data_IF_317538766804
#
_entry.id   IF_317538766804
#
_cell.length_a   1.000
_cell.length_b   1.000
_cell.length_c   1.000
_cell.angle_alpha   90.00
_cell.angle_beta   90.00
_cell.angle_gamma   90.00
#
_symmetry.space_group_name_H-M   'P 1'
#
loop_
_entity.id
_entity.type
_entity.pdbx_description
1 polymer ?
#
# COMPACT_ATOMS: atom_id res chain seq x y z
N UNK A 1 -17.16 6.62 17.91
CA UNK A 1 -15.46 7.31 17.53
C UNK A 1 -15.60 6.16 15.89
N UNK A 2 -15.08 6.87 14.82
CA UNK A 2 -15.03 6.66 13.21
C UNK A 2 -13.19 6.58 13.77
N UNK A 3 -13.14 4.94 13.59
CA UNK A 3 -11.55 4.73 13.61
C UNK A 3 -11.32 4.25 12.11
N UNK A 4 -9.99 5.00 12.04
CA UNK A 4 -9.75 4.87 10.84
C UNK A 4 -8.78 3.63 10.64
N UNK A 5 -8.41 3.03 10.01
CA UNK A 5 -7.50 1.93 9.42
C UNK A 5 -6.61 1.81 7.91
N UNK A 6 -5.80 1.44 8.22
CA UNK A 6 -4.75 1.19 7.00
C UNK A 6 -3.80 -0.15 7.23
N UNK A 7 -3.70 -0.33 6.08
CA UNK A 7 -2.63 -1.81 5.85
C UNK A 7 -1.29 -1.59 5.41
N UNK A 8 -0.18 -2.40 5.30
CA UNK A 8 0.91 -2.86 5.11
C UNK A 8 1.52 -4.07 4.78
N UNK A 9 1.94 -4.11 3.62
CA UNK A 9 2.93 -5.32 3.06
C UNK A 9 4.52 -5.25 3.11
N UNK A 10 5.23 -5.61 3.65
CA UNK A 10 6.64 -5.66 3.74
C UNK A 10 7.14 -6.66 3.21
N UNK A 11 8.36 -6.25 2.21
CA UNK A 11 9.12 -7.71 1.57
C UNK A 11 10.77 -7.35 1.80
N UNK A 12 11.14 -8.11 1.67
CA UNK A 12 13.03 -8.05 2.02
C UNK A 12 13.22 -7.39 0.22
N UNK A 13 14.56 -6.83 0.50
CA UNK A 13 14.74 -6.67 -0.97
C UNK A 13 15.62 -8.08 -2.13
N UNK A 14 16.04 -9.00 -1.17
CA UNK A 14 16.27 -10.33 -1.61
C UNK A 14 14.39 -10.69 -2.66
N UNK A 15 13.66 -10.51 -1.95
CA UNK A 15 12.31 -10.54 -3.03
C UNK A 15 12.05 -10.35 -4.42
N UNK A 16 12.92 -8.94 -4.27
CA UNK A 16 12.30 -7.83 -5.41
C UNK A 16 12.25 -8.49 -6.72
N UNK A 17 13.02 -9.33 -7.17
CA UNK A 17 12.85 -9.93 -8.85
C UNK A 17 11.70 -11.03 -8.47
N UNK A 18 10.92 -11.25 -7.36
CA UNK A 18 10.07 -12.31 -7.68
C UNK A 18 8.54 -11.67 -8.19
N UNK A 19 8.55 -11.08 -9.41
CA UNK A 19 7.09 -10.09 -9.69
C UNK A 19 5.74 -11.31 -9.22
N UNK A 20 5.69 -12.25 -8.83
CA UNK A 20 4.44 -12.91 -8.67
C UNK A 20 4.31 -12.49 -7.10
N UNK A 21 5.44 -12.72 -6.01
CA UNK A 21 5.40 -12.29 -4.89
C UNK A 21 5.04 -10.62 -4.24
N UNK A 22 5.99 -9.88 -5.66
CA UNK A 22 5.49 -8.59 -5.59
C UNK A 22 4.01 -7.89 -6.03
N UNK A 23 3.46 -8.61 -6.76
CA UNK A 23 2.55 -7.93 -7.11
C UNK A 23 0.83 -8.49 -6.74
N UNK A 24 1.47 -9.53 -5.74
CA UNK A 24 0.22 -10.11 -5.06
C UNK A 24 0.28 -9.55 -3.55
N UNK A 25 0.87 -8.49 -3.32
CA UNK A 25 0.82 -7.79 -2.16
C UNK A 25 -0.56 -6.80 -2.73
N UNK A 26 -0.49 -5.99 -3.35
CA UNK A 26 -1.44 -4.49 -3.59
C UNK A 26 -2.20 -5.34 -3.88
N UNK A 27 -2.27 -6.97 -4.46
CA UNK A 27 -3.91 -7.50 -4.75
C UNK A 27 -4.61 -7.97 -3.33
N UNK A 28 -4.00 -7.93 -2.27
CA UNK A 28 -4.22 -8.37 -0.76
C UNK A 28 -4.75 -6.58 -0.07
N UNK A 29 -3.63 -5.96 -0.36
CA UNK A 29 -3.66 -4.63 0.25
C UNK A 29 -5.16 -3.89 -0.16
N UNK A 30 -5.32 -4.30 -1.84
CA UNK A 30 -6.91 -3.73 -2.42
C UNK A 30 -8.07 -4.37 -1.58
N UNK A 31 -8.13 -6.15 -1.32
CA UNK A 31 -8.96 -6.65 -0.81
C UNK A 31 -9.19 -6.06 0.76
N UNK A 32 -8.11 -5.91 1.81
CA UNK A 32 -7.95 -5.27 2.55
C UNK A 32 -8.53 -4.10 3.09
N UNK A 33 -7.76 -2.71 2.43
CA UNK A 33 -9.04 -1.22 2.03
C UNK A 33 -10.07 -1.37 1.85
N UNK A 34 -10.82 -2.17 0.39
CA UNK A 34 -11.98 -2.30 -0.11
C UNK A 34 -13.01 -3.15 1.24
N UNK A 35 -12.39 -4.26 2.30
CA UNK A 35 -12.82 -4.48 2.86
C UNK A 35 -13.46 -3.63 4.56
N UNK A 36 -12.29 -2.71 4.53
CA UNK A 36 -12.18 -1.73 5.71
C UNK A 36 -13.04 -0.74 5.98
N UNK A 37 -13.26 -0.60 4.42
CA UNK A 37 -14.22 0.69 3.89
C UNK A 37 -15.86 -0.07 3.82
N UNK A 38 -15.47 -1.19 3.68
CA UNK A 38 -17.04 -1.19 4.10
C UNK A 38 -17.79 -1.40 5.83
N UNK A 39 -16.49 -2.53 6.43
CA UNK A 39 -16.68 -2.53 7.89
C UNK A 39 -16.58 -1.62 8.78
N UNK A 40 -15.91 -0.03 8.42
CA UNK A 40 -15.82 0.44 8.96
C UNK A 40 -16.26 1.55 8.47
N UNK A 41 -16.91 1.84 7.82
CA UNK A 41 -17.93 2.93 7.08
C UNK A 41 -16.81 4.36 6.85
N UNK A 42 -15.43 3.83 5.95
CA UNK A 42 -14.42 5.09 5.84
C UNK A 42 -14.80 5.15 4.27
N UNK A 43 -14.00 6.72 4.25
CA UNK A 43 -14.55 7.23 3.03
C UNK A 43 -13.55 6.59 1.98
N UNK A 44 -12.48 6.51 2.66
CA UNK A 44 -11.01 5.81 1.73
C UNK A 44 -10.25 5.20 3.02
N UNK A 45 -9.31 4.52 2.40
CA UNK A 45 -8.50 2.83 3.09
C UNK A 45 -6.93 3.70 2.70
N UNK A 46 -6.08 3.96 3.20
CA UNK A 46 -4.58 4.17 2.97
C UNK A 46 -4.00 2.81 3.23
N UNK A 47 -3.07 2.47 2.26
CA UNK A 47 -2.52 1.47 2.27
C UNK A 47 -0.84 1.65 1.52
N UNK A 48 0.23 0.84 2.17
CA UNK A 48 1.71 0.69 1.80
C UNK A 48 1.72 -0.51 1.87
N UNK A 49 3.05 -0.91 0.51
CA UNK A 49 3.32 -1.72 0.06
C UNK A 49 5.19 -1.55 0.36
N UNK A 50 5.82 -2.02 0.64
CA UNK A 50 7.05 -1.92 0.74
C UNK A 50 8.30 -2.78 0.28
N UNK A 51 9.32 -3.18 -0.80
CA UNK A 51 9.74 -3.85 -0.68
C UNK A 51 11.61 -3.03 -0.67
N UNK A 52 11.89 -3.66 0.25
CA UNK A 52 13.58 -3.01 0.97
C UNK A 52 13.18 -1.82 0.92
N UNK A 53 13.78 -0.65 0.14
CA UNK A 53 14.04 0.66 0.43
C UNK A 53 12.66 1.29 -0.81
N UNK A 54 12.17 0.53 -1.43
CA UNK A 54 11.41 1.34 -1.66
C UNK A 54 9.57 1.27 -1.67
N UNK A 55 9.42 2.28 -1.21
CA UNK A 55 7.96 2.24 -0.13
C UNK A 55 6.69 2.95 -1.22
N UNK A 56 5.86 2.30 -1.67
CA UNK A 56 4.74 2.76 -2.44
C UNK A 56 3.37 2.61 -1.80
N UNK A 57 2.63 4.34 -1.27
CA UNK A 57 1.49 4.39 -0.85
C UNK A 57 0.40 4.40 -1.58
N UNK A 58 -0.73 3.83 -1.68
CA UNK A 58 -1.53 3.43 -2.04
C UNK A 58 -3.44 3.83 -1.19
N UNK A 59 -4.11 5.00 -2.06
CA UNK A 59 -5.51 5.51 -1.56
C UNK A 59 -6.33 4.55 -2.13
N UNK A 60 -7.10 4.07 -1.51
CA UNK A 60 -8.45 2.97 -2.08
C UNK A 60 -9.49 3.89 -1.28
N UNK A 61 -10.79 3.81 -2.13
CA UNK A 61 -11.66 4.36 -2.44
C UNK A 61 -12.85 4.04 -3.08
N UNK A 62 -14.49 3.60 -2.59
CA UNK A 62 -15.57 3.68 -3.13
C UNK A 62 -16.02 4.74 -4.37
N UNK A 63 -15.73 4.49 -5.67
CA UNK A 63 -15.77 5.52 -6.90
C UNK A 63 -17.33 5.59 -6.76
N UNK A 64 -18.16 4.66 -6.97
CA UNK A 64 -19.32 3.99 -7.71
C UNK A 64 -19.86 2.70 -6.42
N UNK A 65 -21.05 2.73 -6.49
CA UNK A 65 -22.18 1.47 -6.33
C UNK A 65 -21.04 -0.03 -6.71
N UNK A 66 -20.67 -0.60 -5.34
CA UNK A 66 -19.55 -1.92 -5.94
C UNK A 66 -18.21 -1.55 -6.89
N UNK A 67 -17.81 -0.21 -6.47
CA UNK A 67 -16.92 -0.07 -8.15
C UNK A 67 -15.36 0.71 -6.59
N UNK A 68 -14.63 -0.09 -6.56
CA UNK A 68 -13.55 0.35 -5.90
C UNK A 68 -12.63 0.32 -6.61
N UNK A 69 -11.57 2.23 -6.84
CA UNK A 69 -10.28 2.21 -7.10
C UNK A 69 -9.29 2.09 -6.22
N UNK A 70 -8.32 1.91 -6.40
CA UNK A 70 -7.19 2.09 -5.50
C UNK A 70 -6.34 2.75 -6.65
N UNK A 71 -5.18 3.72 -6.18
CA UNK A 71 -4.59 4.33 -6.74
C UNK A 71 -3.41 4.46 -5.99
N UNK A 72 -2.12 4.67 -6.89
CA UNK A 72 -0.75 4.93 -6.18
C UNK A 72 -1.05 6.38 -6.21
N UNK A 73 0.00 6.94 -5.06
CA UNK A 73 -0.60 8.39 -4.61
C UNK A 73 1.18 8.70 -4.88
N UNK A 74 1.88 7.62 -4.24
CA UNK A 74 3.40 8.28 -4.40
C UNK A 74 4.49 7.04 -4.05
N UNK A 75 5.38 7.01 -4.53
CA UNK A 75 6.56 5.99 -4.39
C UNK A 75 7.48 6.35 -3.62
N UNK A 76 8.00 6.23 -2.85
CA UNK A 76 9.29 6.78 -2.11
C UNK A 76 11.11 6.04 -1.90
N UNK A 77 11.73 6.29 -2.23
CA UNK A 77 13.05 5.52 -2.11
C UNK A 77 14.17 6.03 -0.72
N UNK A 78 13.74 5.04 0.53
CA UNK A 78 14.04 5.52 1.28
C UNK A 78 16.37 5.63 0.85
N UNK A 79 16.90 5.72 1.70
CA UNK A 79 18.42 5.45 1.93
C UNK A 79 18.87 4.30 2.42
N UNK A 80 19.87 3.41 1.81
CA UNK A 80 19.84 2.30 2.51
C UNK A 80 20.88 2.26 3.96
N UNK A 81 21.37 3.68 3.79
CA UNK A 81 22.66 3.60 5.00
C UNK A 81 22.78 5.42 4.88
N UNK A 82 23.23 5.72 5.95
CA UNK A 82 23.67 7.45 6.23
C UNK A 82 24.46 7.93 4.70
N UNK A 83 25.57 7.05 4.22
CA UNK A 83 26.17 7.18 3.48
C UNK A 83 25.17 8.00 1.76
N UNK A 84 23.91 7.48 1.93
CA UNK A 84 22.89 7.21 0.87
C UNK A 84 21.92 8.43 1.37
N UNK A 85 22.40 9.40 2.46
CA UNK A 85 21.41 10.02 2.85
C UNK A 85 21.57 11.91 2.28
N UNK A 86 23.15 12.31 1.67
CA UNK A 86 23.49 13.59 1.51
C UNK A 86 23.66 14.12 -0.16
N UNK A 87 22.11 13.57 -0.84
CA UNK A 87 21.87 14.00 -2.19
C UNK A 87 20.93 15.12 -2.17
#
# INVERSE_FOLDING_TARGET
YKTTVGFAEVKLVTDSDNSYLIAKDPIRLGRFSKNAINHSNLDACLSVQSTGHIITFYLTKLMSDGLYVMMELVTLTTPSSLSNLTQ
#
